data_IF_010539055794
#
_entry.id   IF_010539055794
#
_cell.length_a   1.000
_cell.length_b   1.000
_cell.length_c   1.000
_cell.angle_alpha   90.00
_cell.angle_beta   90.00
_cell.angle_gamma   90.00
#
_symmetry.space_group_name_H-M   'P 1'
#
loop_
_entity.id
_entity.type
_entity.pdbx_description
1 polymer ?
#
# COMPACT_ATOMS: atom_id res chain seq x y z
N UNK A 1 20.51 -11.34 -8.48
CA UNK A 1 19.43 -10.83 -8.37
C UNK A 1 18.26 -11.96 -8.80
N UNK A 2 17.37 -12.18 -7.86
CA UNK A 2 16.58 -12.86 -8.29
C UNK A 2 15.45 -12.67 -9.12
N UNK A 3 14.60 -13.15 -10.03
CA UNK A 3 13.63 -13.13 -11.23
C UNK A 3 12.98 -12.90 -9.92
N UNK A 4 11.60 -12.14 -10.56
CA UNK A 4 10.35 -11.48 -9.85
C UNK A 4 9.70 -12.88 -10.36
N UNK A 5 8.72 -13.40 -9.33
CA UNK A 5 7.53 -14.68 -9.04
C UNK A 5 6.59 -14.43 -10.55
N UNK A 6 6.30 -15.33 -10.74
CA UNK A 6 5.26 -15.28 -11.99
C UNK A 6 4.10 -15.87 -11.49
N UNK A 7 3.04 -15.28 -11.54
CA UNK A 7 1.31 -15.68 -10.10
C UNK A 7 0.46 -14.69 -11.05
N UNK A 8 -0.82 -15.24 -10.58
CA UNK A 8 -1.77 -14.35 -11.12
C UNK A 8 -2.63 -13.99 -10.62
N UNK A 9 -2.08 -13.56 -8.87
CA UNK A 9 -3.03 -12.45 -8.14
C UNK A 9 -2.36 -12.99 -7.26
N UNK A 10 -2.67 -11.99 -6.27
CA UNK A 10 -2.34 -11.82 -4.94
C UNK A 10 -2.81 -10.83 -3.61
N UNK A 11 -2.61 -11.06 -2.40
CA UNK A 11 -3.84 -10.18 -1.31
C UNK A 11 -2.21 -9.92 -0.43
N UNK A 12 -2.01 -9.00 -0.89
CA UNK A 12 -0.72 -8.39 0.28
C UNK A 12 -0.97 -7.38 1.74
N UNK A 13 -0.62 -7.32 2.56
CA UNK A 13 -1.12 -6.59 3.77
C UNK A 13 0.23 -5.81 3.74
N UNK A 14 0.38 -4.24 3.85
CA UNK A 14 0.98 -3.43 3.42
C UNK A 14 0.65 -2.07 4.86
N UNK A 15 1.42 -1.86 6.00
CA UNK A 15 1.42 -1.08 6.83
C UNK A 15 1.52 0.15 6.07
N UNK A 16 1.11 0.93 6.93
CA UNK A 16 0.87 2.68 7.32
C UNK A 16 0.89 3.01 8.29
N UNK A 17 1.80 3.96 8.71
CA UNK A 17 1.36 4.71 10.22
C UNK A 17 1.25 5.99 9.69
N UNK A 18 0.11 6.08 10.06
CA UNK A 18 -1.11 7.76 10.23
C UNK A 18 -0.51 8.62 11.19
N UNK A 19 0.34 8.13 11.95
CA UNK A 19 1.08 8.84 13.48
C UNK A 19 2.35 7.72 13.84
N UNK A 20 3.54 7.87 14.61
CA UNK A 20 4.13 7.57 15.52
C UNK A 20 4.72 8.11 16.50
N UNK A 21 4.92 7.36 17.35
CA UNK A 21 5.12 7.91 18.69
C UNK A 21 6.79 8.78 18.81
N UNK A 22 7.43 9.36 19.19
CA UNK A 22 8.39 9.92 19.21
C UNK A 22 8.87 10.60 20.55
N UNK A 23 9.88 9.64 20.74
CA UNK A 23 10.76 10.09 21.99
C UNK A 23 9.91 9.79 23.38
N UNK A 24 8.52 10.11 23.50
CA UNK A 24 7.85 9.19 24.43
C UNK A 24 6.50 9.24 24.03
N UNK A 25 5.52 8.09 24.58
CA UNK A 25 4.48 7.57 24.30
C UNK A 25 3.78 8.62 24.50
N UNK A 26 3.46 9.61 25.03
CA UNK A 26 2.36 10.79 24.99
C UNK A 26 2.95 11.92 23.94
N UNK A 27 3.79 11.85 22.86
CA UNK A 27 4.04 12.73 21.46
C UNK A 27 4.03 11.61 20.99
N UNK A 28 3.17 12.08 19.62
CA UNK A 28 2.96 11.19 18.37
C UNK A 28 2.93 12.50 17.49
N UNK A 29 3.93 11.75 15.85
CA UNK A 29 3.84 12.23 14.85
C UNK A 29 2.86 12.41 13.90
N UNK A 30 2.09 12.70 13.34
CA UNK A 30 1.04 12.39 12.24
C UNK A 30 1.75 12.55 10.89
N UNK A 31 1.56 11.44 10.16
CA UNK A 31 1.98 11.51 9.05
C UNK A 31 0.96 11.24 7.89
N UNK A 32 1.92 11.71 6.82
CA UNK A 32 0.79 11.68 5.76
C UNK A 32 1.70 10.11 4.88
N UNK A 33 0.35 9.40 3.89
CA UNK A 33 0.98 8.36 3.55
C UNK A 33 0.54 8.36 2.37
N UNK A 34 1.64 7.66 0.91
CA UNK A 34 0.53 7.24 0.09
C UNK A 34 1.17 5.75 -0.09
N UNK A 35 0.68 4.80 -0.58
CA UNK A 35 0.48 3.68 -1.33
C UNK A 35 0.46 3.70 -2.58
N UNK A 36 1.83 2.97 -3.20
CA UNK A 36 1.63 3.18 -4.55
C UNK A 36 1.99 1.49 -5.03
N UNK A 37 1.40 0.89 -6.50
CA UNK A 37 1.47 -0.03 -6.91
C UNK A 37 1.82 -0.27 -8.46
N UNK A 38 3.13 -0.34 -8.76
CA UNK A 38 3.59 -0.72 -9.68
C UNK A 38 4.19 -2.05 -10.23
N UNK A 39 3.32 -1.86 -11.59
CA UNK A 39 3.48 -3.12 -12.48
C UNK A 39 4.44 -2.97 -13.12
N UNK A 40 5.05 -4.51 -13.02
CA UNK A 40 6.61 -4.58 -12.73
C UNK A 40 6.60 -5.68 -14.43
N UNK A 41 5.41 -5.63 -15.06
CA UNK A 41 5.15 -6.15 -16.50
C UNK A 41 5.60 -5.40 -17.71
N UNK A 42 6.47 -5.55 -18.78
CA UNK A 42 6.71 -4.98 -20.20
C UNK A 42 5.39 -5.01 -20.94
N UNK A 43 4.08 -6.28 -20.96
CA UNK A 43 3.63 -6.23 -21.88
C UNK A 43 2.01 -6.16 -21.05
N UNK A 44 1.72 -7.62 -20.16
CA UNK A 44 0.78 -7.70 -19.41
C UNK A 44 0.19 -7.08 -18.53
N UNK A 45 -1.01 -6.67 -18.62
CA UNK A 45 -1.19 -5.25 -17.55
C UNK A 45 -2.15 -6.04 -16.18
N UNK A 46 -2.31 -5.57 -15.43
CA UNK A 46 -2.86 -6.45 -13.63
C UNK A 46 -4.11 -5.66 -13.32
N UNK A 47 -5.29 -6.09 -12.26
CA UNK A 47 -5.94 -5.67 -12.25
C UNK A 47 -6.31 -5.49 -10.60
N UNK A 48 -6.49 -4.45 -10.47
CA UNK A 48 -6.64 -3.81 -8.66
C UNK A 48 -8.11 -3.95 -8.64
N UNK A 49 -8.31 -5.19 -7.47
CA UNK A 49 -9.82 -5.92 -7.20
C UNK A 49 -10.07 -5.40 -5.98
N UNK A 50 -9.08 -4.95 -5.17
CA UNK A 50 -9.51 -4.33 -3.36
C UNK A 50 -8.02 -3.61 -3.40
N UNK A 51 -8.76 -2.33 -2.40
CA UNK A 51 -7.76 -1.21 -2.20
C UNK A 51 -8.03 -1.04 -0.87
N UNK A 52 -8.34 -1.62 0.62
CA UNK A 52 -8.77 -1.40 1.55
C UNK A 52 -8.06 -0.86 2.89
N UNK A 53 -8.59 0.50 3.47
CA UNK A 53 -7.67 1.20 4.45
C UNK A 53 -8.12 0.56 5.89
N UNK A 54 -7.07 0.70 6.89
CA UNK A 54 -7.83 -0.15 8.15
C UNK A 54 -7.35 0.47 9.15
N UNK A 55 -7.86 0.74 10.22
CA UNK A 55 -7.31 1.55 11.28
C UNK A 55 -6.24 0.70 12.31
N UNK A 56 -5.49 0.62 13.20
CA UNK A 56 -4.73 -0.09 14.39
C UNK A 56 -5.62 -1.19 14.86
N UNK A 57 -6.85 -0.92 14.99
CA UNK A 57 -7.86 -1.80 16.00
C UNK A 57 -8.26 -3.04 14.09
N UNK A 58 -7.90 -2.99 13.00
CA UNK A 58 -8.63 -3.69 12.36
C UNK A 58 -9.63 -3.48 11.85
N UNK A 59 -10.25 -2.65 11.35
CA UNK A 59 -11.51 -1.84 11.86
C UNK A 59 -11.80 -1.03 10.33
N UNK A 60 -12.55 -1.64 9.22
CA UNK A 60 -12.35 -0.90 7.67
C UNK A 60 -12.87 0.97 7.73
N UNK A 61 -11.53 1.57 7.37
CA UNK A 61 -11.85 2.90 7.87
C UNK A 61 -12.57 3.10 6.06
N UNK A 62 -11.98 3.21 5.14
CA UNK A 62 -12.17 3.29 3.68
C UNK A 62 -11.81 2.18 2.92
N UNK A 63 -12.77 2.04 1.28
CA UNK A 63 -12.28 1.42 0.45
C UNK A 63 -12.52 2.39 -0.64
N UNK A 64 -11.32 1.87 -1.33
CA UNK A 64 -10.62 3.20 -2.21
C UNK A 64 -11.07 3.13 -3.90
N UNK A 65 -12.04 1.88 -3.32
CA UNK A 65 -12.20 1.38 -5.13
C UNK A 65 -14.12 1.34 -5.18
N UNK A 66 -14.20 1.60 -3.88
CA UNK A 66 -15.53 1.37 -4.11
C UNK A 66 -15.84 0.30 -4.67
N UNK A 67 -15.89 -0.91 -4.31
CA UNK A 67 -16.19 -2.06 -4.94
C UNK A 67 -15.85 -2.06 -6.61
N UNK A 68 -15.45 -1.46 -7.23
CA UNK A 68 -14.75 -1.19 -8.46
C UNK A 68 -13.25 -2.27 -9.07
N UNK A 69 -12.94 -2.25 -9.74
CA UNK A 69 -11.61 -2.59 -10.10
C UNK A 69 -10.86 -1.36 -10.86
N UNK A 70 -9.42 -0.91 -11.26
CA UNK A 70 -8.46 -0.71 -11.91
C UNK A 70 -7.78 -1.64 -12.33
N UNK A 71 -7.54 -1.19 -13.99
CA UNK A 71 -6.42 -1.92 -15.36
C UNK A 71 -5.24 -1.37 -14.35
N UNK A 72 -4.21 -1.51 -14.50
CA UNK A 72 -2.61 -1.19 -14.32
C UNK A 72 -2.01 -1.29 -15.78
N UNK A 73 -1.91 -0.53 -16.29
CA UNK A 73 -0.80 -0.82 -17.97
C UNK A 73 0.75 -1.48 -17.56
N UNK A 74 0.85 -1.93 -18.28
CA UNK A 74 2.55 -2.55 -18.17
C UNK A 74 3.43 -1.16 -17.72
N UNK A 75 4.40 -1.21 -16.68
CA UNK A 75 5.18 -0.27 -16.36
C UNK A 75 4.34 0.54 -15.89
N UNK A 76 2.91 0.75 -15.60
CA UNK A 76 2.68 2.28 -14.89
C UNK A 76 2.25 1.68 -13.38
N UNK A 77 1.79 2.81 -12.65
CA UNK A 77 1.66 2.90 -11.32
C UNK A 77 0.57 3.73 -10.60
N UNK A 78 -0.46 2.75 -10.08
CA UNK A 78 -1.56 3.72 -9.53
C UNK A 78 -1.04 3.74 -7.71
N UNK A 79 -1.55 4.95 -7.49
CA UNK A 79 -1.16 5.20 -6.37
C UNK A 79 -2.54 6.27 -5.38
N UNK A 80 -2.58 5.72 -4.16
CA UNK A 80 -3.76 6.27 -3.16
C UNK A 80 -2.90 7.14 -1.99
N UNK A 81 -3.71 8.09 -1.73
CA UNK A 81 -2.70 8.94 -0.69
C UNK A 81 -3.97 8.91 0.81
N UNK A 82 -3.09 8.52 2.18
CA UNK A 82 -3.89 8.85 2.98
C UNK A 82 -3.10 10.31 3.80
N UNK A 83 -4.50 11.52 3.56
CA UNK A 83 -3.90 12.48 4.13
C UNK A 83 -3.40 12.79 5.57
N UNK A 84 -2.62 13.75 5.89
CA UNK A 84 -1.74 14.19 7.13
C UNK A 84 -2.74 14.17 8.67
N UNK A 85 -4.21 14.68 7.99
CA UNK A 85 -5.12 14.81 9.18
C UNK A 85 -5.34 13.27 9.76
N UNK A 86 -5.50 12.22 8.76
CA UNK A 86 -6.05 11.00 9.58
C UNK A 86 -5.50 10.21 10.90
N UNK A 87 -6.28 9.40 11.56
CA UNK A 87 -6.03 9.20 12.80
C UNK A 87 -6.24 7.90 12.91
N UNK A 88 -6.05 7.11 11.97
CA UNK A 88 -6.50 5.42 11.92
C UNK A 88 -5.08 5.05 12.67
N UNK A 89 -4.05 5.54 13.07
CA UNK A 89 -3.40 5.45 14.03
C UNK A 89 -1.98 4.63 13.55
N UNK A 90 -0.66 4.30 14.69
CA UNK A 90 0.32 3.51 14.83
C UNK A 90 -0.60 1.98 14.70
N UNK A 91 0.57 1.45 13.70
CA UNK A 91 -0.34 0.14 12.81
C UNK A 91 -1.53 0.25 12.08
N UNK A 92 -1.88 1.54 11.84
CA UNK A 92 -3.03 1.57 10.14
C UNK A 92 -2.15 0.52 9.23
N UNK A 93 -3.13 -0.07 8.29
CA UNK A 93 -2.29 -0.86 7.15
C UNK A 93 -3.59 -1.27 5.82
N UNK A 94 -3.29 -1.01 4.97
CA UNK A 94 -4.01 -2.00 3.17
C UNK A 94 -3.83 -3.12 3.69
N UNK A 95 -4.77 -3.45 2.75
CA UNK A 95 -5.03 -4.66 2.14
C UNK A 95 -5.46 -4.43 0.71
N UNK A 96 -4.42 -5.13 0.20
CA UNK A 96 -4.43 -4.79 -1.55
C UNK A 96 -4.45 -6.26 -2.33
N UNK A 97 -5.45 -6.30 -3.15
CA UNK A 97 -5.48 -7.53 -4.27
C UNK A 97 -5.33 -7.27 -5.33
N UNK A 98 -4.71 -7.93 -5.89
CA UNK A 98 -4.60 -7.85 -7.59
C UNK A 98 -4.63 -9.08 -8.21
N UNK A 99 -5.26 -9.22 -9.22
CA UNK A 99 -5.59 -10.16 -10.04
C UNK A 99 -5.06 -10.07 -11.79
N UNK A 100 -4.51 -11.16 -12.56
CA UNK A 100 -4.37 -11.26 -13.85
C UNK A 100 -5.01 -12.27 -14.51
N UNK A 101 -5.04 -12.15 -16.11
CA UNK A 101 -5.94 -13.02 -16.83
C UNK A 101 -4.75 -14.52 -17.07
N UNK A 102 -3.57 -14.11 -16.54
CA UNK A 102 -2.51 -15.19 -16.60
C UNK A 102 -1.27 -15.05 -15.87
N UNK A 103 -0.79 -15.85 -15.57
CA UNK A 103 0.93 -15.70 -14.55
C UNK A 103 1.47 -15.23 -15.48
N UNK A 104 1.62 -13.61 -14.23
CA UNK A 104 3.12 -12.69 -14.69
C UNK A 104 3.60 -12.19 -13.56
N UNK A 105 4.56 -11.40 -13.86
CA UNK A 105 5.49 -10.46 -12.71
C UNK A 105 4.54 -10.54 -11.62
N UNK A 106 4.84 -10.61 -10.59
CA UNK A 106 4.14 -10.02 -9.37
C UNK A 106 4.22 -8.49 -9.47
N UNK A 107 3.72 -7.29 -9.09
CA UNK A 107 3.85 -6.12 -8.98
C UNK A 107 4.53 -6.04 -7.53
N UNK A 108 5.24 -4.53 -7.77
CA UNK A 108 6.05 -3.54 -6.39
C UNK A 108 5.19 -2.96 -6.16
N UNK A 109 4.55 -3.35 -4.54
CA UNK A 109 3.74 -2.80 -3.92
C UNK A 109 4.79 -1.84 -2.34
N UNK A 110 4.25 -0.78 -2.46
CA UNK A 110 5.46 -0.02 -1.33
C UNK A 110 4.49 1.19 -0.65
N UNK A 111 4.70 1.68 0.26
CA UNK A 111 4.23 2.78 1.07
C UNK A 111 5.41 3.66 1.62
N UNK A 112 5.07 5.18 1.48
CA UNK A 112 6.10 6.19 1.76
C UNK A 112 4.90 7.13 2.84
N UNK A 113 5.38 7.09 3.73
CA UNK A 113 4.86 7.86 5.30
C UNK A 113 5.87 8.56 5.46
N UNK A 114 5.09 10.10 5.40
CA UNK A 114 5.93 11.39 5.71
C UNK A 114 5.58 12.28 6.41
N UNK A 115 6.08 13.24 7.30
CA UNK A 115 5.89 14.13 8.42
C UNK A 115 6.95 15.37 7.89
N UNK A 116 6.32 16.09 7.03
CA UNK A 116 7.69 17.45 6.18
C UNK A 116 7.47 18.71 7.66
N UNK A 117 8.13 19.07 8.07
CA UNK A 117 8.57 19.92 9.11
C UNK A 117 9.54 21.22 8.96
N UNK A 118 9.37 22.31 8.78
CA UNK A 118 10.57 23.10 8.67
C UNK A 118 11.62 22.55 8.96
N UNK A 119 12.13 22.49 10.09
CA UNK A 119 13.56 22.12 10.78
C UNK A 119 13.40 20.47 10.93
N UNK A 120 12.70 19.35 10.31
CA UNK A 120 12.73 18.40 10.78
C UNK A 120 11.80 17.41 9.91
N UNK A 121 12.04 16.59 8.56
CA UNK A 121 11.33 15.58 8.08
C UNK A 121 11.58 14.06 8.49
N UNK A 122 10.78 13.49 8.66
CA UNK A 122 10.64 11.82 8.91
C UNK A 122 10.01 11.43 8.18
N UNK A 123 10.47 10.61 7.17
CA UNK A 123 9.70 9.59 6.49
C UNK A 123 10.42 8.00 6.61
N UNK A 124 9.08 7.01 6.34
CA UNK A 124 9.08 5.60 6.55
C UNK A 124 8.77 4.83 5.51
N UNK A 125 9.58 4.06 4.74
CA UNK A 125 9.30 3.31 3.37
C UNK A 125 8.99 1.88 4.35
N UNK A 126 7.85 1.22 3.19
CA UNK A 126 7.16 -0.30 3.42
C UNK A 126 7.12 -0.70 2.60
N UNK A 127 7.43 -2.09 2.66
CA UNK A 127 6.48 -2.87 1.18
C UNK A 127 5.28 -4.07 1.77
N UNK A 128 4.83 -4.71 0.59
CA UNK A 128 3.43 -4.95 0.78
C UNK A 128 4.23 -6.53 1.41
N UNK A 129 3.42 -6.89 2.26
CA UNK A 129 3.91 -8.43 2.53
C UNK A 129 2.85 -9.72 1.93
N UNK A 130 2.86 -10.14 1.27
CA UNK A 130 1.91 -11.45 0.46
C UNK A 130 1.35 -12.54 1.29
N UNK A 131 0.10 -12.36 1.40
CA UNK A 131 -0.89 -13.06 2.55
C UNK A 131 -1.19 -14.34 1.91
N UNK A 132 -1.57 -13.82 0.57
CA UNK A 132 -2.21 -15.17 -0.20
C UNK A 132 -2.05 -15.05 -1.92
N UNK A 133 -1.94 -16.11 -2.50
CA UNK A 133 -1.52 -15.97 -3.55
C UNK A 133 -2.41 -17.10 -4.52
N UNK A 134 -2.89 -16.40 -6.06
CA UNK A 134 -3.54 -17.29 -6.65
C UNK A 134 -2.55 -17.97 -8.33
N UNK A 135 -2.66 -18.59 -8.29
CA UNK A 135 -1.83 -19.18 -9.79
C UNK A 135 -2.75 -19.82 -10.47
#
# INVERSE_FOLDING_TARGET
MLPLKRISGQLLYLPVYSNVPYQIDTVMFDMSAFVAIHNTNLSSPIYLTKVLYFNKDGKIVDDFLESGNIRVNPLATNFFYVPYEDKSGTGANFLIEWVADSLVNEPLVESVTLNVKPNNTVAVLSQGKVIRERY
#
